data_IF_263041253697
#
_entry.id   IF_263041253697
#
_cell.length_a   1.000
_cell.length_b   1.000
_cell.length_c   1.000
_cell.angle_alpha   90.00
_cell.angle_beta   90.00
_cell.angle_gamma   90.00
#
_symmetry.space_group_name_H-M   'P 1'
#
loop_
_entity.id
_entity.type
_entity.pdbx_description
1 polymer ?
#
# COMPACT_ATOMS: atom_id res chain seq x y z
N UNK A 1 -12.22 -1.99 1.15
CA UNK A 1 -12.49 -1.52 2.28
C UNK A 1 -11.64 -0.36 3.35
N UNK A 2 -11.65 0.63 2.94
CA UNK A 2 -10.31 1.42 4.26
C UNK A 2 -10.19 0.85 5.23
N UNK A 3 -9.15 0.87 5.65
CA UNK A 3 -8.80 0.15 7.31
C UNK A 3 -7.59 0.68 7.86
N UNK A 4 -7.57 1.03 9.12
CA UNK A 4 -6.69 1.89 9.61
C UNK A 4 -5.94 0.31 10.87
N UNK A 5 -4.82 0.04 11.54
CA UNK A 5 -4.48 -0.51 12.59
C UNK A 5 -3.60 0.22 13.34
N UNK A 6 -3.94 -0.01 14.32
CA UNK A 6 -3.58 1.05 16.10
C UNK A 6 -2.41 0.66 16.41
N UNK A 7 -1.66 0.05 15.56
CA UNK A 7 -0.10 -0.50 16.14
C UNK A 7 0.05 -1.25 17.29
N UNK A 8 -1.02 -2.08 17.49
CA UNK A 8 -1.04 -3.06 18.74
C UNK A 8 -1.13 -4.44 18.27
N UNK A 9 -0.79 -5.15 19.20
CA UNK A 9 -0.55 -6.64 19.27
C UNK A 9 -2.13 -7.25 20.05
N UNK A 10 -3.09 -8.45 19.91
CA UNK A 10 -4.07 -8.77 20.55
C UNK A 10 -4.07 -8.72 21.90
N UNK A 11 -2.69 -8.49 22.73
CA UNK A 11 -2.80 -8.63 23.96
C UNK A 11 -3.22 -6.94 24.46
N UNK A 12 -2.76 -6.29 23.28
CA UNK A 12 -2.74 -4.86 23.30
C UNK A 12 -1.50 -4.12 23.63
N UNK A 13 -0.20 -5.12 23.60
CA UNK A 13 0.73 -3.92 23.93
C UNK A 13 1.27 -3.45 22.35
N UNK A 14 2.16 -2.25 22.81
CA UNK A 14 2.12 -1.43 21.56
C UNK A 14 3.49 -1.49 20.98
N UNK A 15 3.34 -1.96 19.60
CA UNK A 15 4.77 -2.35 18.85
C UNK A 15 5.98 -1.28 18.93
N UNK A 16 7.07 -1.44 18.79
CA UNK A 16 7.80 -0.48 18.18
C UNK A 16 7.97 -0.24 17.37
N UNK A 17 8.34 1.02 16.70
CA UNK A 17 8.82 1.65 15.55
C UNK A 17 9.11 1.06 14.33
N UNK A 18 8.76 0.44 13.58
CA UNK A 18 9.48 -0.42 12.56
C UNK A 18 8.36 -0.60 10.94
N UNK A 19 9.12 -1.25 10.48
CA UNK A 19 8.09 -1.67 9.22
C UNK A 19 7.39 -3.13 9.35
N UNK A 20 5.67 -3.04 9.12
CA UNK A 20 5.25 -4.12 9.29
C UNK A 20 4.56 -4.52 8.13
N UNK A 21 4.61 -5.62 7.41
CA UNK A 21 3.84 -6.85 6.29
C UNK A 21 2.08 -6.63 6.92
N UNK A 22 1.39 -6.21 6.02
CA UNK A 22 -0.28 -6.72 6.44
C UNK A 22 -0.40 -7.85 4.77
N UNK A 23 -0.55 -8.96 5.43
CA UNK A 23 -1.38 -9.52 4.37
C UNK A 23 -3.23 -10.12 4.38
N UNK A 24 -3.55 -10.26 3.52
CA UNK A 24 -5.51 -10.39 3.59
C UNK A 24 -5.67 -11.59 2.74
N UNK A 25 -6.72 -12.31 3.98
CA UNK A 25 -7.19 -13.46 2.69
C UNK A 25 -8.85 -13.16 2.55
N UNK A 26 -9.14 -13.62 0.99
CA UNK A 26 -10.61 -13.64 1.11
C UNK A 26 -11.33 -14.84 0.74
N UNK A 27 -11.88 -15.17 1.86
CA UNK A 27 -12.76 -16.26 1.62
C UNK A 27 -14.27 -16.11 1.51
N UNK A 28 -14.64 -17.29 0.31
CA UNK A 28 -16.08 -17.07 -0.73
C UNK A 28 -16.26 -18.93 -0.51
N UNK A 29 -17.06 -19.12 0.68
CA UNK A 29 -17.53 -20.51 0.92
C UNK A 29 -16.12 -21.11 1.51
N UNK A 30 -15.77 -22.35 0.54
CA UNK A 30 -15.01 -22.96 0.95
C UNK A 30 -13.40 -22.89 0.21
N UNK A 31 -13.80 -21.13 -0.46
CA UNK A 31 -12.58 -21.22 -1.77
C UNK A 31 -11.65 -20.41 -0.54
N UNK A 32 -10.63 -20.48 -0.11
CA UNK A 32 -9.49 -18.99 0.18
C UNK A 32 -8.56 -18.60 -0.71
N UNK A 33 -8.13 -17.29 -1.16
CA UNK A 33 -7.57 -16.74 -2.42
C UNK A 33 -6.74 -15.50 -1.45
N UNK A 34 -5.73 -15.22 -1.63
CA UNK A 34 -4.65 -14.05 -1.10
C UNK A 34 -5.33 -12.38 -1.30
N UNK A 35 -5.64 -12.11 -0.85
CA UNK A 35 -6.05 -10.49 -0.57
C UNK A 35 -4.96 -9.59 -1.66
N UNK A 36 -5.34 -8.54 -2.53
CA UNK A 36 -4.70 -7.85 -2.64
C UNK A 36 -5.00 -6.29 -1.74
N UNK A 37 -3.84 -6.37 -0.78
CA UNK A 37 -3.19 -5.29 0.07
C UNK A 37 -2.72 -4.26 -0.40
N UNK A 38 -3.17 -2.57 0.14
CA UNK A 38 -2.90 -1.62 -0.52
C UNK A 38 -2.29 -0.81 0.75
N UNK A 39 -1.34 0.45 0.64
CA UNK A 39 -0.87 0.99 1.82
C UNK A 39 -1.24 2.42 1.39
N UNK A 40 -1.43 2.89 2.14
CA UNK A 40 -1.19 4.66 1.89
C UNK A 40 -0.13 5.19 1.99
N UNK A 41 0.89 6.18 1.37
CA UNK A 41 1.99 6.28 1.00
C UNK A 41 2.06 8.05 0.45
N UNK A 42 3.11 8.94 0.73
CA UNK A 42 3.24 9.88 0.51
C UNK A 42 4.00 10.06 -0.91
N UNK A 43 3.12 11.29 -1.40
CA UNK A 43 4.18 11.36 -2.81
C UNK A 43 4.97 12.48 -2.60
N UNK A 44 6.21 12.07 -3.24
CA UNK A 44 7.69 13.25 -3.37
C UNK A 44 7.80 14.05 -4.13
N UNK A 45 7.37 13.37 -4.82
CA UNK A 45 7.45 14.22 -6.88
C UNK A 45 6.86 13.56 -7.80
N UNK A 46 6.67 13.81 -9.04
CA UNK A 46 6.12 13.57 -10.04
C UNK A 46 7.06 13.77 -11.44
N UNK A 47 7.09 12.45 -11.82
CA UNK A 47 8.62 12.57 -13.39
C UNK A 47 7.48 12.59 -14.43
N UNK A 48 7.20 13.49 -15.05
CA UNK A 48 6.82 13.26 -16.32
C UNK A 48 7.46 12.64 -17.49
N UNK A 49 7.13 11.56 -18.04
CA UNK A 49 7.83 10.62 -19.17
C UNK A 49 7.58 11.87 -20.47
N UNK A 50 8.96 11.78 -21.25
CA UNK A 50 9.57 12.09 -22.52
C UNK A 50 8.66 11.15 -23.47
N UNK A 51 8.08 11.79 -24.58
CA UNK A 51 8.37 11.03 -25.99
C UNK A 51 7.47 9.72 -25.78
N UNK A 52 6.17 9.62 -25.22
CA UNK A 52 5.18 8.64 -25.15
C UNK A 52 6.12 7.72 -24.16
N UNK A 53 6.64 7.95 -23.35
CA UNK A 53 6.65 7.55 -22.04
C UNK A 53 5.44 8.25 -21.12
N UNK A 54 5.21 6.88 -19.83
CA UNK A 54 4.11 7.65 -19.01
C UNK A 54 4.63 8.46 -17.99
N UNK A 55 3.91 8.80 -17.40
CA UNK A 55 4.03 9.46 -15.90
C UNK A 55 4.63 8.84 -14.86
N UNK A 56 5.26 8.99 -14.02
CA UNK A 56 6.05 7.82 -12.76
C UNK A 56 5.78 9.07 -11.80
N UNK A 57 5.37 8.57 -9.88
CA UNK A 57 5.41 9.29 -9.12
C UNK A 57 6.67 8.57 -7.83
N UNK A 58 7.21 9.86 -7.92
CA UNK A 58 8.79 8.91 -6.49
C UNK A 58 7.94 9.03 -5.12
N UNK A 59 7.55 7.64 -4.70
CA UNK A 59 6.93 7.78 -3.42
C UNK A 59 7.83 7.22 -2.35
N UNK A 60 7.69 7.63 -1.11
CA UNK A 60 8.47 7.26 0.28
C UNK A 60 8.36 5.90 0.30
N UNK A 61 9.38 5.70 0.46
CA UNK A 61 9.77 4.00 0.68
C UNK A 61 9.83 2.88 -0.18
N UNK A 62 8.95 3.38 -1.53
CA UNK A 62 8.37 2.29 -2.65
C UNK A 62 9.52 2.87 -3.98
N UNK A 63 10.17 4.43 -3.86
CA UNK A 63 10.99 5.03 -5.35
C UNK A 63 9.96 5.01 -6.28
N UNK A 64 10.31 4.84 -7.17
CA UNK A 64 9.58 4.96 -8.57
C UNK A 64 8.20 4.23 -8.84
N UNK A 65 7.11 4.71 -8.83
CA UNK A 65 6.04 4.03 -9.34
C UNK A 65 5.50 4.50 -10.37
N UNK A 66 4.44 3.28 -11.34
CA UNK A 66 3.69 3.61 -11.99
C UNK A 66 2.26 4.48 -11.78
N UNK A 67 1.55 5.30 -12.32
CA UNK A 67 0.30 6.10 -11.99
C UNK A 67 -0.67 4.84 -11.91
N UNK A 68 -0.33 4.17 -12.96
CA UNK A 68 -1.15 2.48 -12.90
C UNK A 68 -1.59 1.76 -11.80
N UNK A 69 -0.70 1.94 -10.82
CA UNK A 69 -0.55 1.20 -9.63
C UNK A 69 -0.95 1.77 -8.23
N UNK A 70 -1.44 3.15 -8.91
CA UNK A 70 -1.96 3.78 -7.43
C UNK A 70 -3.53 3.74 -7.65
N UNK A 71 -4.05 3.20 -6.63
CA UNK A 71 -5.30 2.72 -6.72
C UNK A 71 -6.35 3.56 -6.40
N UNK A 72 -6.32 4.86 -4.91
CA UNK A 72 -6.69 6.27 -4.89
C UNK A 72 -5.97 7.36 -4.66
N UNK A 73 -6.45 8.15 -4.93
CA UNK A 73 -5.69 9.78 -4.45
C UNK A 73 -6.45 10.66 -3.51
N UNK A 74 -6.09 10.91 -1.79
CA UNK A 74 -6.81 11.12 -1.04
C UNK A 74 -6.82 12.86 -1.28
#
# INVERSE_FOLDING_TARGET
VDFSWDGKLEDGTQLTDGRYTISAEVHRGNEVNSGVTLTSAQVESVTLGKGGQDLTLTVSNLGDISMADIRKIM
#
